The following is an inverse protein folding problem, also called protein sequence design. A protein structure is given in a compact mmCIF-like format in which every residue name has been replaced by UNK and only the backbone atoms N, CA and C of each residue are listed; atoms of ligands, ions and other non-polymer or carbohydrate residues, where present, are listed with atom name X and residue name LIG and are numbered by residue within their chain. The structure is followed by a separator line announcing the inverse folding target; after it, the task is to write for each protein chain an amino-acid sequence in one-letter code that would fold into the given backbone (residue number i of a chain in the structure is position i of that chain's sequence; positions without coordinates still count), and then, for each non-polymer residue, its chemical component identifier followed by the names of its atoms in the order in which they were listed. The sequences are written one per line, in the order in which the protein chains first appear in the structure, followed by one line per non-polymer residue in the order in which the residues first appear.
data_IF_447173398501
#
_entry.id   IF_447173398501
#
_cell.length_a   1.000
_cell.length_b   1.000
_cell.length_c   1.000
_cell.angle_alpha   90.00
_cell.angle_beta   90.00
_cell.angle_gamma   90.00
#
_symmetry.space_group_name_H-M   'P 1'
#
loop_
_entity.id
_entity.type
_entity.pdbx_description
1 polymer ?
#
# COMPACT_ATOMS: atom_id res chain seq x y z
N UNK A 1 4.66 -14.91 -2.53
CA UNK A 1 3.80 -15.17 -3.44
C UNK A 1 3.64 -14.37 -4.33
N UNK A 2 3.87 -14.46 -5.57
CA UNK A 2 3.58 -13.14 -7.12
C UNK A 2 2.86 -13.38 -8.03
N UNK A 3 1.44 -14.12 -7.39
CA UNK A 3 0.83 -14.96 -8.63
C UNK A 3 0.11 -13.57 -9.45
N UNK A 4 -0.33 -12.79 -8.76
CA UNK A 4 -0.56 -11.38 -10.02
C UNK A 4 0.41 -11.24 -10.36
N UNK A 5 1.15 -10.51 -10.23
CA UNK A 5 2.44 -10.37 -11.25
C UNK A 5 2.94 -11.67 -12.13
N UNK A 6 2.96 -12.49 -11.87
CA UNK A 6 3.01 -14.06 -12.98
C UNK A 6 2.06 -14.47 -13.91
N UNK A 7 1.32 -14.09 -13.40
CA UNK A 7 -0.23 -14.01 -14.51
C UNK A 7 -0.44 -12.64 -15.41
N UNK A 8 0.49 -12.03 -14.87
CA UNK A 8 0.71 -10.84 -16.02
C UNK A 8 1.48 -11.05 -16.70
N UNK A 9 2.83 -11.64 -16.83
CA UNK A 9 3.81 -11.98 -17.33
C UNK A 9 4.86 -10.80 -16.65
N UNK A 10 4.72 -10.24 -15.70
CA UNK A 10 5.89 -9.50 -15.35
C UNK A 10 7.18 -9.77 -14.99
N UNK A 11 8.43 -9.92 -15.82
CA UNK A 11 9.38 -10.27 -15.70
C UNK A 11 10.22 -9.50 -14.59
N UNK A 12 10.24 -8.14 -14.67
CA UNK A 12 10.94 -6.79 -14.15
C UNK A 12 11.18 -6.36 -12.80
N UNK A 13 10.30 -7.41 -11.81
CA UNK A 13 10.33 -6.70 -10.90
C UNK A 13 11.38 -7.87 -9.09
N UNK A 14 11.39 -6.91 -7.99
CA UNK A 14 12.07 -7.71 -7.16
C UNK A 14 11.02 -7.56 -5.86
N UNK A 15 10.72 -8.02 -5.02
CA UNK A 15 9.90 -8.31 -4.06
C UNK A 15 10.35 -8.24 -2.86
N UNK A 16 10.11 -7.35 -1.79
CA UNK A 16 10.90 -6.94 -0.63
C UNK A 16 9.66 -7.08 0.47
N UNK A 17 9.70 -7.99 0.99
CA UNK A 17 8.38 -7.92 2.79
C UNK A 17 8.61 -7.63 3.53
N UNK A 18 9.18 -6.35 3.76
CA UNK A 18 9.61 -5.41 5.00
C UNK A 18 8.82 -4.41 5.25
N UNK A 19 8.37 -3.88 5.95
CA UNK A 19 7.92 -2.66 6.18
C UNK A 19 8.84 -1.17 5.76
N UNK A 20 7.75 -0.75 4.78
CA UNK A 20 8.42 0.73 4.07
C UNK A 20 9.13 1.37 4.77
N UNK A 21 8.62 1.62 6.09
CA UNK A 21 8.76 2.75 6.87
C UNK A 21 10.68 2.24 7.62
N UNK A 22 10.97 1.43 7.36
CA UNK A 22 12.01 0.88 8.28
C UNK A 22 13.15 0.28 7.12
N UNK A 23 12.80 0.89 6.08
CA UNK A 23 13.73 0.62 4.71
C UNK A 23 14.86 1.69 4.62
N UNK A 24 16.31 1.49 4.76
CA UNK A 24 17.23 2.34 4.58
C UNK A 24 17.18 2.75 3.05
N UNK A 25 16.80 4.50 3.03
CA UNK A 25 16.79 4.94 1.49
C UNK A 25 18.39 4.85 0.78
N UNK A 26 19.54 4.93 1.71
CA UNK A 26 20.86 4.61 1.32
C UNK A 26 21.26 3.44 0.77
N UNK A 27 20.38 2.23 0.88
CA UNK A 27 20.68 0.93 0.31
C UNK A 27 21.53 0.98 -1.38
N UNK A 28 22.21 0.40 -1.51
CA UNK A 28 22.34 0.16 -2.52
C UNK A 28 21.82 -0.28 -3.78
N UNK A 29 20.85 -1.47 -3.23
CA UNK A 29 19.85 -2.10 -4.35
C UNK A 29 18.95 -0.70 -4.94
N UNK A 30 18.92 0.88 -3.90
CA UNK A 30 17.94 1.38 -4.36
C UNK A 30 18.38 2.60 -5.03
N UNK A 31 19.83 2.69 -5.33
CA UNK A 31 21.24 3.71 -6.03
C UNK A 31 20.00 3.92 -7.61
N UNK A 32 19.19 2.98 -8.08
CA UNK A 32 19.07 3.34 -9.44
C UNK A 32 17.40 3.57 -9.77
N UNK A 33 17.04 3.91 -8.51
CA UNK A 33 15.69 4.35 -8.37
C UNK A 33 15.14 5.66 -8.31
N UNK A 34 14.85 6.30 -9.27
CA UNK A 34 14.58 7.71 -9.59
C UNK A 34 13.17 7.79 -9.51
N UNK A 35 12.17 7.42 -9.56
CA UNK A 35 10.57 7.30 -8.68
C UNK A 35 10.33 6.56 -7.77
N UNK A 36 8.90 6.92 -7.16
CA UNK A 36 8.15 6.27 -6.22
C UNK A 36 6.92 6.22 -6.31
N UNK A 37 5.97 4.77 -6.39
CA UNK A 37 4.40 5.45 -6.33
C UNK A 37 4.47 4.91 -5.23
N UNK A 38 3.96 5.56 -4.19
CA UNK A 38 2.96 5.82 -3.12
C UNK A 38 1.43 4.73 -2.52
N UNK A 39 1.02 4.29 -2.60
CA UNK A 39 0.28 3.97 -2.04
C UNK A 39 -0.38 3.52 -0.89
N UNK A 40 -0.14 4.65 0.37
CA UNK A 40 -0.34 4.44 1.50
C UNK A 40 -1.39 3.55 2.25
N UNK A 41 -1.97 2.72 3.26
CA UNK A 41 -2.88 2.43 3.86
C UNK A 41 -4.21 3.62 3.92
N UNK A 42 -5.24 3.30 3.38
CA UNK A 42 -6.30 4.01 3.93
C UNK A 42 -6.79 3.48 4.86
N UNK A 43 -7.85 4.51 5.84
CA UNK A 43 -8.38 4.25 7.13
C UNK A 43 -9.67 3.64 7.05
N UNK A 44 -10.01 3.46 5.26
CA UNK A 44 -11.14 3.35 4.62
C UNK A 44 -12.29 4.38 4.74
N UNK A 45 -12.13 5.81 4.96
CA UNK A 45 -13.08 6.91 4.80
C UNK A 45 -12.97 7.29 3.23
N UNK A 46 -11.80 7.04 2.40
CA UNK A 46 -11.72 8.01 1.30
C UNK A 46 -11.64 6.59 -0.09
N UNK A 47 -13.17 5.72 0.22
CA UNK A 47 -13.25 5.36 -1.17
C UNK A 47 -14.62 4.79 -0.66
N UNK A 48 -15.62 5.89 -0.42
CA UNK A 48 -17.10 4.65 -0.34
C UNK A 48 -17.71 4.06 -1.57
N UNK A 49 -18.06 2.99 -1.15
CA UNK A 49 -18.70 2.01 -2.03
C UNK A 49 -17.97 1.03 -2.58
N UNK A 50 -17.77 -0.17 -2.62
CA UNK A 50 -17.67 -1.63 -3.30
C UNK A 50 -17.19 -2.51 -2.30
N UNK A 51 -17.58 -2.66 -0.77
CA UNK A 51 -17.96 -3.19 0.39
C UNK A 51 -19.58 -3.94 0.93
N UNK A 52 -20.12 -5.00 -0.18
CA UNK A 52 -21.19 -5.20 0.29
C UNK A 52 -21.20 -5.85 1.34
N UNK A 53 -22.21 -4.79 2.86
CA UNK A 53 -21.99 -5.79 4.36
C UNK A 53 -21.46 -4.67 4.70
N UNK A 54 -20.32 -3.97 5.10
CA UNK A 54 -19.87 -3.00 6.21
C UNK A 54 -20.69 -2.19 6.29
N UNK A 55 -21.32 -2.28 7.42
CA UNK A 55 -21.99 -0.67 8.04
C UNK A 55 -21.27 -0.58 9.29
N UNK A 56 -20.34 1.02 8.79
CA UNK A 56 -19.94 1.71 10.22
C UNK A 56 -20.93 1.88 11.12
N UNK A 57 -21.10 1.84 11.90
CA UNK A 57 -21.81 2.23 13.29
C UNK A 57 -21.52 3.77 13.63
N UNK A 58 -22.27 4.51 13.03
CA UNK A 58 -21.58 6.26 13.49
C UNK A 58 -21.33 6.10 14.83
N UNK A 59 -20.08 6.14 15.57
CA UNK A 59 -19.85 6.53 16.99
C UNK A 59 -19.27 8.18 16.61
N UNK A 60 -20.62 8.85 16.96
CA UNK A 60 -20.43 10.31 17.26
C UNK A 60 -19.36 10.62 18.25
N UNK A 61 -18.38 11.29 18.12
CA UNK A 61 -17.21 11.88 18.69
C UNK A 61 -15.78 11.49 18.80
N UNK A 62 -15.10 12.54 18.51
CA UNK A 62 -13.41 12.78 18.57
C UNK A 62 -12.65 13.18 17.15
N UNK A 63 -12.81 14.72 17.13
CA UNK A 63 -11.35 15.53 16.51
C UNK A 63 -10.60 14.97 15.41
N UNK A 64 -10.53 15.64 14.14
CA UNK A 64 -9.51 15.47 13.40
C UNK A 64 -8.53 16.79 13.59
N UNK A 65 -7.95 16.84 14.32
CA UNK A 65 -6.45 17.57 14.20
C UNK A 65 -5.31 16.63 13.88
#
# INVERSE_FOLDING_TARGET
MNTMLMRAGVTGFQLAQQDFLTVDPGDPRYSKVTYILLDPSCSGSEGMCRLPGVRRRREVGGVWL
#
